data_IF_166606361187
#
_entry.id   IF_166606361187
#
_cell.length_a   1.000
_cell.length_b   1.000
_cell.length_c   1.000
_cell.angle_alpha   90.00
_cell.angle_beta   90.00
_cell.angle_gamma   90.00
#
_symmetry.space_group_name_H-M   'P 1'
#
loop_
_entity.id
_entity.type
_entity.pdbx_description
1 polymer ?
#
# COMPACT_ATOMS: atom_id res chain seq x y z
N UNK A 1 -16.43 30.41 8.92
CA UNK A 1 -15.03 30.80 10.28
C UNK A 1 -14.60 29.11 10.35
N UNK A 2 -13.64 28.94 10.16
CA UNK A 2 -13.12 27.21 10.34
C UNK A 2 -13.09 27.45 11.69
N UNK A 3 -13.22 26.07 12.18
CA UNK A 3 -12.70 25.62 13.98
C UNK A 3 -11.40 25.41 14.13
N UNK A 4 -10.82 26.28 15.09
CA UNK A 4 -9.71 26.32 15.29
C UNK A 4 -8.67 24.59 14.88
N UNK A 5 -9.78 23.38 14.72
CA UNK A 5 -9.36 22.05 15.15
C UNK A 5 -8.83 21.93 13.70
N UNK A 6 -9.93 22.80 12.58
CA UNK A 6 -9.63 22.45 10.65
C UNK A 6 -8.71 23.38 10.78
N UNK A 7 -8.38 24.76 10.90
CA UNK A 7 -7.33 25.31 10.69
C UNK A 7 -5.65 24.83 10.86
N UNK A 8 -5.90 23.91 12.16
CA UNK A 8 -4.58 23.56 12.70
C UNK A 8 -4.55 21.82 11.58
N UNK A 9 -5.46 21.16 11.36
CA UNK A 9 -5.41 19.94 10.51
C UNK A 9 -5.14 20.72 8.64
N UNK A 10 -4.85 21.50 8.53
CA UNK A 10 -5.09 22.36 6.99
C UNK A 10 -3.17 22.22 6.91
N UNK A 11 -2.73 22.74 8.47
CA UNK A 11 -1.17 22.94 7.94
C UNK A 11 -0.47 21.50 8.28
N UNK A 12 -1.13 20.35 7.93
CA UNK A 12 -0.31 18.99 8.42
C UNK A 12 -0.75 18.83 6.25
N UNK A 13 -1.82 18.85 5.55
CA UNK A 13 -1.79 18.68 4.27
C UNK A 13 -0.62 19.32 3.36
N UNK A 14 -0.55 18.29 2.43
CA UNK A 14 0.10 19.21 1.33
C UNK A 14 0.14 20.52 0.55
N UNK A 15 1.14 21.24 0.30
CA UNK A 15 0.53 22.74 0.09
C UNK A 15 0.59 22.15 -1.84
N UNK A 16 0.53 23.11 -2.28
CA UNK A 16 0.06 23.37 -3.95
C UNK A 16 1.94 23.27 -4.04
N UNK A 17 3.33 23.30 -3.47
CA UNK A 17 4.21 23.12 -4.26
C UNK A 17 4.89 21.64 -3.72
N UNK A 18 4.27 20.92 -2.88
CA UNK A 18 4.61 19.37 -2.76
C UNK A 18 2.79 18.84 -3.72
N UNK A 19 2.10 18.90 -3.98
CA UNK A 19 1.40 18.55 -4.71
C UNK A 19 2.07 18.44 -5.93
N UNK A 20 2.54 19.60 -6.55
CA UNK A 20 3.54 20.13 -7.98
C UNK A 20 4.67 18.73 -7.11
N UNK A 21 5.37 19.14 -6.26
CA UNK A 21 6.37 17.96 -6.22
C UNK A 21 5.93 16.37 -6.22
N UNK A 22 5.04 16.25 -6.02
CA UNK A 22 4.33 14.57 -6.31
C UNK A 22 4.22 14.14 -8.12
N UNK A 23 3.43 15.36 -8.13
CA UNK A 23 3.17 14.95 -9.49
C UNK A 23 4.54 14.82 -10.77
N UNK A 24 5.74 15.40 -10.37
CA UNK A 24 6.79 15.14 -10.85
C UNK A 24 7.76 14.36 -10.32
N UNK A 25 7.81 13.83 -9.10
CA UNK A 25 8.39 12.69 -8.41
C UNK A 25 7.68 11.46 -8.57
N UNK A 26 6.49 11.50 -8.08
CA UNK A 26 5.79 10.14 -8.01
C UNK A 26 5.87 10.01 -6.49
N UNK A 27 6.23 10.82 -5.46
CA UNK A 27 5.86 9.99 -4.32
C UNK A 27 5.94 11.29 -3.45
N UNK A 28 5.53 11.51 -1.70
CA UNK A 28 5.82 12.59 -1.28
C UNK A 28 5.99 12.17 0.35
N UNK A 29 6.02 12.70 1.11
CA UNK A 29 6.63 12.29 2.24
C UNK A 29 6.13 13.35 3.43
N UNK A 30 5.04 13.05 4.20
CA UNK A 30 4.31 14.08 5.21
C UNK A 30 5.22 14.42 5.64
N UNK A 31 4.65 15.64 6.82
CA UNK A 31 5.36 15.60 8.15
C UNK A 31 5.22 14.41 9.22
N UNK A 32 4.95 14.59 10.34
CA UNK A 32 4.53 13.74 11.24
C UNK A 32 3.19 14.05 11.56
N UNK A 33 1.95 13.03 10.77
CA UNK A 33 1.11 13.56 11.09
C UNK A 33 -0.39 12.18 11.48
N UNK A 34 0.50 11.22 12.32
CA UNK A 34 -0.02 10.16 12.96
C UNK A 34 0.56 10.38 14.22
N UNK A 35 -0.46 10.55 15.36
CA UNK A 35 0.23 10.59 16.69
C UNK A 35 0.56 9.19 17.17
N UNK A 36 1.11 8.81 18.01
CA UNK A 36 1.88 7.49 18.64
C UNK A 36 0.71 7.00 19.42
N UNK A 37 -0.71 7.52 20.23
CA UNK A 37 -1.12 6.42 20.61
C UNK A 37 -2.28 5.59 19.54
N UNK A 38 -2.10 6.22 18.00
CA UNK A 38 -2.99 5.51 16.91
C UNK A 38 -1.93 4.42 16.26
N UNK A 39 -0.57 4.77 16.12
CA UNK A 39 0.29 3.89 15.93
C UNK A 39 0.23 2.61 16.77
N UNK A 40 0.44 3.06 18.15
CA UNK A 40 -0.08 1.88 19.59
C UNK A 40 -1.09 1.18 19.13
N UNK A 41 -2.11 1.85 18.93
CA UNK A 41 -3.37 1.02 18.55
C UNK A 41 -3.23 -0.09 17.69
N UNK A 42 -2.28 0.43 16.44
CA UNK A 42 -2.05 -0.35 15.06
C UNK A 42 -1.02 -1.37 15.65
N UNK A 43 -0.19 -1.60 16.40
CA UNK A 43 0.66 -2.32 16.84
C UNK A 43 0.35 -3.71 17.79
N UNK A 44 -0.92 -3.19 18.32
CA UNK A 44 -1.49 -4.14 18.89
C UNK A 44 -3.19 -4.79 18.02
N UNK A 45 -3.09 -3.91 17.15
CA UNK A 45 -3.62 -4.79 15.64
C UNK A 45 -3.22 -5.78 15.04
N UNK A 46 -1.57 -5.57 14.95
CA UNK A 46 -0.70 -6.23 14.26
C UNK A 46 -0.82 -7.69 15.09
N UNK A 47 -0.27 -7.25 16.25
CA UNK A 47 -0.31 -8.70 17.22
C UNK A 47 -1.54 -9.60 17.21
N UNK A 48 -2.61 -9.12 17.23
CA UNK A 48 -3.88 -9.67 17.18
C UNK A 48 -4.19 -10.41 15.76
N UNK A 49 -3.70 -10.34 15.12
CA UNK A 49 -3.80 -10.07 13.26
C UNK A 49 -2.87 -11.15 13.22
N UNK A 50 -1.91 -11.43 13.67
CA UNK A 50 -0.76 -12.91 13.89
C UNK A 50 -0.70 -13.43 14.62
N UNK A 51 -1.81 -13.46 16.14
CA UNK A 51 -2.26 -14.55 16.93
C UNK A 51 -3.69 -15.01 16.49
N UNK A 52 -4.03 -14.92 15.04
CA UNK A 52 -5.53 -15.12 14.84
C UNK A 52 -6.90 -14.54 15.31
N UNK A 53 -6.50 -13.52 15.95
CA UNK A 53 -7.60 -13.06 16.83
C UNK A 53 -8.05 -12.01 16.10
N UNK A 54 -8.88 -12.23 15.31
CA UNK A 54 -9.83 -11.12 14.11
C UNK A 54 -10.83 -11.00 14.62
N UNK A 55 -11.31 -9.87 14.01
CA UNK A 55 -12.30 -9.25 14.55
C UNK A 55 -13.86 -9.79 13.57
N UNK A 56 -13.47 -9.84 12.35
CA UNK A 56 -14.03 -10.09 11.34
C UNK A 56 -13.37 -11.74 10.32
N UNK A 57 -14.39 -12.81 9.79
CA UNK A 57 -13.41 -13.40 8.91
C UNK A 57 -14.32 -13.01 7.84
N UNK A 58 -13.56 -12.47 6.57
CA UNK A 58 -14.30 -12.58 5.36
C UNK A 58 -13.87 -13.90 4.78
N UNK A 59 -15.01 -13.59 4.04
CA UNK A 59 -15.20 -15.26 2.93
C UNK A 59 -13.91 -15.21 1.93
N UNK A 60 -12.90 -14.74 2.72
CA UNK A 60 -11.50 -15.20 2.34
C UNK A 60 -10.93 -16.74 2.36
N UNK A 61 -11.76 -17.39 3.35
CA UNK A 61 -11.40 -18.50 3.64
C UNK A 61 -11.84 -19.67 2.58
N UNK A 62 -12.72 -19.44 2.01
CA UNK A 62 -13.00 -20.32 0.87
C UNK A 62 -12.49 -19.89 -0.59
N UNK A 63 -11.46 -20.43 -1.08
CA UNK A 63 -10.85 -20.20 -2.28
C UNK A 63 -11.71 -19.72 -3.66
N UNK A 64 -11.86 -18.53 -3.58
CA UNK A 64 -12.81 -18.09 -5.05
C UNK A 64 -12.78 -19.09 -5.92
N UNK A 65 -14.12 -19.41 -6.46
CA UNK A 65 -13.56 -20.05 -7.78
C UNK A 65 -12.89 -20.57 -8.99
N UNK A 66 -12.27 -18.86 -8.77
CA UNK A 66 -11.37 -18.58 -9.93
C UNK A 66 -10.01 -19.12 -9.62
N UNK A 67 -9.47 -18.80 -8.39
CA UNK A 67 -8.34 -19.14 -7.83
C UNK A 67 -8.29 -20.91 -7.81
N UNK A 68 -9.64 -21.27 -7.54
CA UNK A 68 -9.33 -22.88 -7.31
C UNK A 68 -9.39 -23.15 -8.74
N UNK A 69 -9.90 -22.78 -9.97
CA UNK A 69 -9.32 -23.38 -11.07
C UNK A 69 -8.03 -23.01 -11.57
N UNK A 70 -7.37 -21.91 -10.96
CA UNK A 70 -6.00 -21.86 -11.40
C UNK A 70 -5.20 -22.30 -9.90
N UNK A 71 -5.36 -23.28 -9.50
CA UNK A 71 -4.76 -24.29 -8.15
C UNK A 71 -4.08 -23.02 -7.40
N UNK A 72 -4.45 -22.11 -6.99
CA UNK A 72 -3.89 -21.18 -6.28
C UNK A 72 -4.81 -21.28 -4.56
N UNK A 73 -4.04 -20.63 -3.96
CA UNK A 73 -4.35 -21.18 -2.22
C UNK A 73 -5.75 -20.19 -1.68
N UNK A 74 -6.67 -20.34 -1.10
CA UNK A 74 -7.27 -19.20 -0.54
C UNK A 74 -6.72 -17.68 -0.08
N UNK A 75 -7.07 -16.77 0.24
CA UNK A 75 -6.80 -15.38 0.08
C UNK A 75 -5.96 -15.32 1.70
N UNK A 76 -6.97 -16.59 2.59
CA UNK A 76 -6.28 -16.47 4.05
C UNK A 76 -5.02 -17.64 4.22
N UNK A 77 -5.12 -17.51 3.10
CA UNK A 77 -3.54 -18.59 3.02
C UNK A 77 -2.14 -17.61 2.36
N UNK A 78 -2.20 -16.13 1.88
CA UNK A 78 -1.50 -15.23 1.50
C UNK A 78 -1.12 -14.64 2.52
N UNK A 79 0.26 -14.87 3.06
CA UNK A 79 0.99 -14.34 3.88
C UNK A 79 1.92 -15.19 5.30
N UNK A 80 2.00 -14.60 6.02
CA UNK A 80 2.04 -15.79 6.73
C UNK A 80 1.44 -15.98 7.78
N UNK A 81 2.15 -17.75 8.33
CA UNK A 81 1.27 -18.00 9.24
C UNK A 81 2.15 -18.40 10.74
N UNK A 82 1.45 -18.81 11.74
CA UNK A 82 2.64 -19.01 12.85
C UNK A 82 3.21 -20.08 12.56
N UNK A 83 2.92 -21.18 11.64
CA UNK A 83 4.11 -22.15 11.44
C UNK A 83 5.43 -21.91 10.32
N UNK A 84 4.72 -20.54 9.70
CA UNK A 84 6.09 -19.88 8.65
C UNK A 84 7.23 -20.07 9.27
N UNK A 85 7.43 -19.00 10.69
CA UNK A 85 8.11 -19.18 11.34
C UNK A 85 8.76 -17.50 11.37
N UNK A 86 10.08 -16.81 11.83
CA UNK A 86 10.47 -15.75 11.61
C UNK A 86 10.99 -15.18 9.85
N UNK A 87 9.82 -14.89 9.07
CA UNK A 87 10.10 -14.65 7.69
C UNK A 87 9.62 -13.42 7.19
N UNK A 88 9.62 -12.76 6.29
CA UNK A 88 8.70 -11.73 5.80
C UNK A 88 7.25 -12.17 5.55
N UNK A 89 6.78 -11.33 6.14
CA UNK A 89 4.83 -11.21 5.78
C UNK A 89 4.45 -10.06 5.35
N UNK A 90 3.91 -10.61 4.43
CA UNK A 90 2.97 -10.27 3.30
C UNK A 90 1.60 -10.39 3.81
N UNK A 91 1.01 -9.91 4.18
CA UNK A 91 -0.90 -10.28 4.42
C UNK A 91 -1.63 -9.01 4.13
N UNK A 92 -2.83 -9.41 3.29
CA UNK A 92 -3.32 -8.67 2.14
C UNK A 92 -4.99 -8.39 3.19
N UNK A 93 -5.79 -7.05 2.99
CA UNK A 93 -6.98 -6.95 3.47
C UNK A 93 -6.97 -7.32 5.31
N UNK A 94 -5.79 -7.00 5.80
CA UNK A 94 -5.85 -7.09 7.34
C UNK A 94 -6.78 -5.96 8.18
N UNK A 95 -7.07 -4.58 7.61
CA UNK A 95 -7.76 -3.55 8.05
C UNK A 95 -9.37 -3.85 8.04
N UNK A 96 -9.68 -5.25 7.06
CA UNK A 96 -11.26 -5.13 7.13
C UNK A 96 -11.23 -6.70 7.94
N UNK A 97 -10.29 -6.67 8.96
CA UNK A 97 -10.29 -8.26 9.59
C UNK A 97 -10.02 -7.67 10.98
N UNK A 98 -9.58 -6.61 11.28
CA UNK A 98 -8.80 -5.73 12.54
C UNK A 98 -9.31 -4.66 12.53
N UNK A 99 -9.90 -4.27 13.34
CA UNK A 99 -10.13 -3.18 13.73
C UNK A 99 -9.39 -1.69 14.06
N UNK A 100 -8.36 -2.72 14.79
CA UNK A 100 -7.23 -1.31 15.31
C UNK A 100 -6.62 -0.80 14.11
N UNK A 101 -6.12 -2.02 12.74
CA UNK A 101 -5.83 -1.65 11.93
C UNK A 101 -6.55 -0.58 11.15
N UNK A 102 -7.75 -1.14 11.02
CA UNK A 102 -9.10 -0.16 10.25
C UNK A 102 -8.77 1.37 10.44
N UNK A 103 -8.58 1.43 12.02
CA UNK A 103 -9.02 2.76 12.45
C UNK A 103 -7.52 3.76 12.28
N UNK A 104 -6.12 2.54 12.00
CA UNK A 104 -5.36 3.65 11.12
C UNK A 104 -5.46 4.08 10.07
N UNK A 105 -6.12 2.76 8.96
CA UNK A 105 -6.42 2.83 7.63
C UNK A 105 -7.58 4.08 7.31
N UNK A 106 -7.82 4.30 8.63
CA UNK A 106 -9.01 5.78 8.13
C UNK A 106 -8.55 6.70 8.94
N UNK A 107 -7.46 6.90 9.72
CA UNK A 107 -7.30 8.13 9.98
C UNK A 107 -7.19 9.34 9.45
N UNK A 108 -7.98 10.88 9.35
CA UNK A 108 -8.43 11.24 8.58
C UNK A 108 -7.48 12.31 7.68
N UNK A 109 -6.30 12.26 8.36
CA UNK A 109 -4.80 12.96 7.83
C UNK A 109 -4.59 12.11 6.97
N UNK A 110 -4.61 10.89 7.35
CA UNK A 110 -3.80 10.29 5.60
C UNK A 110 -4.80 10.11 4.50
N UNK A 111 -5.97 10.23 4.48
CA UNK A 111 -7.04 10.35 3.56
C UNK A 111 -7.04 11.61 3.24
N UNK A 112 -7.02 12.29 3.86
CA UNK A 112 -6.88 14.05 3.14
C UNK A 112 -6.04 14.45 2.51
N UNK A 113 -4.60 13.64 2.57
CA UNK A 113 -3.42 14.16 2.33
C UNK A 113 -3.57 13.03 0.94
N UNK A 114 -3.91 12.05 1.17
CA UNK A 114 -3.94 11.16 0.35
C UNK A 114 -5.23 11.95 -1.52
N UNK A 115 -5.85 12.61 -1.12
CA UNK A 115 -7.11 13.38 -2.14
C UNK A 115 -6.59 14.75 -2.28
N UNK A 116 -5.80 15.40 -1.29
CA UNK A 116 -5.16 16.42 -1.85
C UNK A 116 -3.58 16.37 -3.06
N UNK A 117 -3.38 15.17 -2.93
CA UNK A 117 -2.11 14.78 -3.99
C UNK A 117 -2.56 14.06 -5.26
N UNK A 118 -3.79 13.43 -4.76
CA UNK A 118 -4.28 12.96 -6.03
C UNK A 118 -5.47 13.97 -6.58
N UNK A 119 -5.39 15.11 -6.45
CA UNK A 119 -6.72 15.84 -6.76
C UNK A 119 -8.03 15.21 -6.55
N UNK A 120 -8.44 14.21 -6.22
CA UNK A 120 -9.75 13.56 -6.09
C UNK A 120 -10.47 14.54 -5.03
N UNK A 121 -11.69 14.10 -5.58
CA UNK A 121 -12.88 14.89 -4.48
C UNK A 121 -12.96 13.42 -3.29
N UNK A 122 -12.97 12.36 -3.66
CA UNK A 122 -13.87 11.22 -2.70
C UNK A 122 -13.16 10.13 -3.10
N UNK A 123 -12.16 9.22 -2.13
CA UNK A 123 -10.97 7.99 -1.81
C UNK A 123 -12.13 6.92 -1.32
N UNK A 124 -11.89 5.79 -1.67
CA UNK A 124 -12.41 4.53 -1.04
C UNK A 124 -10.88 3.70 -0.81
N UNK A 125 -10.86 2.73 -0.10
CA UNK A 125 -10.03 1.39 0.05
C UNK A 125 -9.94 1.03 -1.40
N UNK A 126 -8.71 0.81 -1.70
CA UNK A 126 -8.69 -0.32 -2.73
C UNK A 126 -8.17 -1.99 -2.65
N UNK A 127 -7.15 -1.79 -1.49
CA UNK A 127 -6.41 -2.73 -0.69
C UNK A 127 -5.46 -2.22 0.36
N UNK A 128 -5.10 -3.56 1.41
CA UNK A 128 -4.11 -3.09 2.16
C UNK A 128 -3.01 -3.84 2.61
N UNK A 129 -2.41 -3.76 3.17
CA UNK A 129 -1.00 -4.80 3.25
C UNK A 129 -0.43 -4.99 4.31
N UNK A 130 -0.46 -5.33 5.36
CA UNK A 130 0.23 -5.57 6.78
C UNK A 130 1.84 -6.26 6.03
N UNK A 131 2.76 -5.34 6.42
CA UNK A 131 3.68 -5.80 6.38
C UNK A 131 5.00 -6.46 7.19
N UNK A 132 5.72 -7.42 7.66
CA UNK A 132 6.49 -8.03 9.14
C UNK A 132 8.07 -8.33 8.08
N UNK A 133 9.06 -7.05 7.94
CA UNK A 133 10.28 -7.88 7.53
C UNK A 133 11.24 -8.30 8.52
N UNK A 134 11.45 -9.36 8.73
CA UNK A 134 12.58 -9.55 10.28
C UNK A 134 13.81 -9.26 9.70
N UNK A 135 14.36 -8.77 11.16
CA UNK A 135 16.27 -8.40 10.99
C UNK A 135 16.88 -9.51 10.36
N UNK A 136 18.38 -8.92 10.03
CA UNK A 136 18.75 -10.24 9.73
C UNK A 136 18.57 -10.50 8.25
N UNK A 137 17.85 -10.09 7.58
CA UNK A 137 17.50 -11.01 5.93
C UNK A 137 18.86 -10.84 5.14
N UNK A 138 19.78 -10.91 5.34
CA UNK A 138 20.78 -11.00 4.43
C UNK A 138 20.40 -12.07 3.19
N UNK A 139 20.72 -11.93 2.05
CA UNK A 139 20.73 -13.07 1.20
C UNK A 139 19.32 -12.79 0.06
N UNK A 140 18.58 -11.89 -0.15
CA UNK A 140 17.47 -11.44 -0.66
C UNK A 140 16.43 -12.00 0.13
N UNK A 141 16.44 -12.76 1.05
CA UNK A 141 14.95 -13.19 1.53
C UNK A 141 14.13 -12.52 1.89
N UNK A 142 14.45 -11.16 2.32
CA UNK A 142 13.20 -10.17 2.62
C UNK A 142 13.38 -8.99 1.66
N UNK A 143 13.84 -8.94 0.91
CA UNK A 143 13.49 -8.14 -0.75
C UNK A 143 12.01 -8.05 -0.82
N UNK A 144 11.53 -6.65 -1.32
CA UNK A 144 10.32 -6.45 -1.92
C UNK A 144 10.87 -6.12 -2.90
N UNK A 145 10.50 -7.35 -4.33
CA UNK A 145 10.87 -6.89 -5.42
C UNK A 145 10.67 -5.60 -6.02
N UNK A 146 11.10 -5.15 -7.04
CA UNK A 146 11.04 -3.62 -8.02
C UNK A 146 10.01 -3.83 -8.65
N UNK A 147 8.51 -3.05 -8.47
CA UNK A 147 7.60 -3.17 -8.84
C UNK A 147 6.80 -1.34 -9.23
N UNK A 148 5.42 -1.91 -9.84
CA UNK A 148 4.83 -0.72 -9.62
C UNK A 148 3.19 -1.18 -9.20
N UNK A 149 2.77 -0.26 -8.36
CA UNK A 149 1.26 -0.90 -8.25
C UNK A 149 0.65 -1.15 -8.95
N UNK A 150 0.43 -0.17 -10.40
CA UNK A 150 -0.32 -0.02 -11.09
C UNK A 150 -0.40 -1.90 -11.88
N UNK A 151 1.19 -2.02 -12.22
CA UNK A 151 1.36 -3.79 -12.51
C UNK A 151 0.15 -4.38 -12.31
N UNK A 152 -0.20 -4.50 -11.11
CA UNK A 152 -1.12 -5.63 -10.15
C UNK A 152 -3.39 -5.02 -10.53
N UNK A 153 -2.91 -4.19 -10.76
CA UNK A 153 -3.91 -2.84 -10.60
C UNK A 153 -4.30 -3.32 -12.36
N UNK A 154 -4.73 -3.72 -13.40
CA UNK A 154 -5.30 -3.47 -14.65
C UNK A 154 -6.14 -3.55 -14.56
N UNK A 155 -6.71 -3.71 -13.66
CA UNK A 155 -8.44 -3.94 -14.42
C UNK A 155 -9.23 -2.87 -13.68
N UNK A 156 -8.31 -2.04 -12.85
CA UNK A 156 -8.76 -0.63 -12.84
C UNK A 156 -9.06 0.39 -13.71
N UNK A 157 -10.02 0.70 -13.73
CA UNK A 157 -10.12 2.00 -14.85
C UNK A 157 -9.22 3.48 -14.82
N UNK A 158 -9.31 3.78 -13.08
CA UNK A 158 -8.42 4.62 -13.01
C UNK A 158 -6.78 4.32 -13.03
N UNK A 159 -6.10 5.99 -13.55
CA UNK A 159 -4.36 5.28 -13.73
C UNK A 159 -4.26 6.65 -12.46
N UNK A 160 -4.90 6.95 -11.95
CA UNK A 160 -4.49 8.33 -10.79
C UNK A 160 -4.67 7.58 -9.44
N UNK A 161 -4.50 6.25 -8.75
CA UNK A 161 -4.44 5.76 -7.90
C UNK A 161 -2.94 5.71 -6.98
N UNK A 162 -3.35 5.44 -5.70
CA UNK A 162 -2.30 6.03 -4.93
C UNK A 162 -1.83 5.47 -3.62
N UNK A 163 -0.71 5.12 -3.01
CA UNK A 163 -0.92 4.36 -1.78
C UNK A 163 0.29 5.03 -0.67
N UNK A 164 -0.28 4.90 0.38
CA UNK A 164 0.04 5.46 1.49
C UNK A 164 0.93 3.91 2.53
N UNK A 165 2.39 4.41 2.96
CA UNK A 165 3.09 3.26 3.46
C UNK A 165 3.69 3.65 4.55
N UNK A 166 3.27 3.06 5.85
CA UNK A 166 3.22 3.39 7.07
C UNK A 166 3.74 3.04 8.41
N UNK A 167 5.30 3.55 8.37
CA UNK A 167 5.84 2.75 9.29
C UNK A 167 5.18 2.42 10.99
N UNK A 168 5.42 1.69 11.47
CA UNK A 168 5.35 1.84 13.31
C UNK A 168 6.26 1.87 14.01
N UNK A 169 7.57 2.21 13.18
CA UNK A 169 8.93 2.91 13.99
C UNK A 169 9.43 3.56 13.00
N UNK A 170 10.45 4.64 13.52
CA UNK A 170 11.50 5.13 12.44
C UNK A 170 12.31 4.07 11.67
N UNK A 171 12.53 4.46 10.55
CA UNK A 171 12.62 3.27 9.56
C UNK A 171 14.11 4.05 8.63
N UNK A 172 15.32 3.45 8.79
CA UNK A 172 16.28 3.97 7.93
C UNK A 172 16.69 2.91 6.65
N UNK A 173 17.53 3.80 6.26
CA UNK A 173 17.90 2.53 4.51
C UNK A 173 18.50 1.03 5.07
N UNK A 174 18.96 1.28 6.30
CA UNK A 174 19.43 0.27 6.93
C UNK A 174 18.60 -1.39 7.52
N UNK A 175 17.73 -0.59 7.90
CA UNK A 175 15.92 -1.46 7.95
C UNK A 175 15.45 -1.47 6.49
N UNK A 176 16.11 -1.48 5.84
CA UNK A 176 15.42 -2.23 4.65
C UNK A 176 13.97 -0.89 3.79
N UNK A 177 14.15 0.07 4.36
CA UNK A 177 13.42 1.49 3.53
C UNK A 177 13.01 1.03 2.13
N UNK A 178 11.94 1.36 2.08
CA UNK A 178 11.78 1.58 0.81
C UNK A 178 12.28 2.50 0.05
N UNK A 179 12.73 2.18 -1.15
CA UNK A 179 13.22 3.23 -2.36
C UNK A 179 12.48 3.53 -3.65
N UNK A 180 12.27 4.62 -3.66
CA UNK A 180 11.54 4.87 -5.14
C UNK A 180 12.64 5.57 -6.33
N UNK A 181 12.33 5.19 -7.71
CA UNK A 181 13.10 5.44 -8.79
C UNK A 181 12.37 6.91 -8.73
N UNK A 182 12.78 7.87 -8.97
CA UNK A 182 12.15 9.46 -9.28
C UNK A 182 11.64 9.66 -10.35
N UNK A 183 10.34 10.24 -10.60
CA UNK A 183 10.16 10.88 -11.96
C UNK A 183 9.56 9.36 -12.43
N UNK A 184 9.49 7.98 -12.16
CA UNK A 184 9.36 6.80 -12.89
C UNK A 184 7.79 6.56 -13.15
N UNK A 185 6.64 7.74 -12.34
CA UNK A 185 4.94 7.69 -12.52
C UNK A 185 5.39 8.06 -14.06
N UNK A 186 5.73 8.57 -14.60
CA UNK A 186 5.97 9.08 -15.49
C UNK A 186 6.31 8.45 -17.08
N UNK A 187 7.26 7.30 -16.68
CA UNK A 187 7.42 6.27 -17.89
C UNK A 187 6.10 5.98 -18.37
N UNK A 188 5.71 5.63 -19.87
CA UNK A 188 4.75 5.15 -20.14
C UNK A 188 4.95 3.34 -21.09
N UNK A 189 6.09 3.16 -20.74
CA UNK A 189 6.35 1.61 -20.80
C UNK A 189 6.04 0.98 -19.93
N UNK A 190 5.67 1.01 -18.50
CA UNK A 190 6.01 0.26 -17.42
C UNK A 190 4.92 -1.10 -17.17
N UNK A 191 4.17 -0.89 -17.97
CA UNK A 191 3.28 -2.44 -17.92
C UNK A 191 4.18 -3.56 -18.77
N UNK A 192 4.98 -3.33 -19.38
CA UNK A 192 6.01 -4.02 -20.63
C UNK A 192 7.08 -4.73 -19.71
N UNK A 193 7.27 -4.35 -18.22
CA UNK A 193 8.57 -4.89 -17.71
C UNK A 193 8.04 -5.63 -16.68
N UNK A 194 8.47 -7.18 -16.77
CA UNK A 194 8.52 -7.73 -15.57
C UNK A 194 9.11 -8.32 -14.66
N UNK A 195 8.93 -6.65 -13.82
CA UNK A 195 10.24 -7.06 -12.26
C UNK A 195 9.99 -8.11 -11.79
N UNK A 196 8.68 -8.89 -11.44
CA UNK A 196 8.48 -9.80 -10.79
C UNK A 196 10.01 -10.91 -10.80
N UNK A 197 10.18 -11.26 -11.81
CA UNK A 197 10.71 -12.02 -12.14
C UNK A 197 12.57 -11.90 -12.48
N UNK A 198 12.67 -10.31 -12.19
CA UNK A 198 14.02 -9.66 -12.30
C UNK A 198 15.03 -9.98 -10.85
N UNK A 199 16.39 -9.74 -10.76
CA UNK A 199 16.79 -9.91 -10.08
C UNK A 199 17.16 -8.17 -9.09
N UNK A 200 17.33 -8.55 -8.12
CA UNK A 200 16.89 -6.83 -7.10
C UNK A 200 18.02 -5.91 -7.66
N UNK A 201 18.82 -6.36 -8.54
CA UNK A 201 19.90 -5.31 -8.89
C UNK A 201 19.72 -5.27 -10.41
N UNK A 202 18.25 -5.48 -11.09
CA UNK A 202 17.98 -4.91 -12.39
C UNK A 202 17.93 -3.43 -11.83
N UNK A 203 18.04 -3.16 -11.20
CA UNK A 203 17.76 -1.63 -10.80
C UNK A 203 19.02 -0.45 -11.10
N UNK A 204 20.03 -1.44 -10.65
CA UNK A 204 21.36 -0.42 -11.80
C UNK A 204 21.27 -0.09 -13.25
N UNK A 205 21.01 -0.99 -13.64
CA UNK A 205 21.19 -0.79 -15.19
C UNK A 205 19.66 -0.02 -15.60
N UNK A 206 18.62 -0.05 -15.12
CA UNK A 206 17.75 0.61 -15.02
C UNK A 206 17.84 2.12 -15.10
N UNK A 207 18.53 2.57 -13.78
CA UNK A 207 18.90 4.03 -13.13
C UNK A 207 19.76 4.17 -14.50
N UNK A 208 20.60 3.68 -14.77
CA UNK A 208 21.90 4.20 -15.91
C UNK A 208 21.71 4.36 -17.49
N UNK A 209 20.18 3.37 -17.81
CA UNK A 209 19.85 3.57 -19.41
C UNK A 209 18.83 4.80 -19.40
N UNK A 210 18.05 4.95 -18.18
CA UNK A 210 16.78 6.44 -17.79
C UNK A 210 17.18 7.22 -17.32
N UNK A 211 18.77 7.41 -17.31
CA UNK A 211 19.30 8.76 -15.91
C UNK A 211 18.25 8.57 -15.28
N UNK A 212 18.02 8.18 -14.25
CA UNK A 212 17.02 8.02 -13.09
C UNK A 212 17.98 8.12 -11.90
N UNK A 213 17.34 8.49 -11.19
CA UNK A 213 17.73 8.42 -9.48
C UNK A 213 17.05 7.68 -8.40
N UNK A 214 17.50 6.88 -7.85
CA UNK A 214 17.39 6.04 -6.61
C UNK A 214 16.86 6.98 -5.33
N UNK A 215 16.09 7.12 -4.39
CA UNK A 215 15.83 8.01 -3.70
C UNK A 215 15.15 6.93 -2.37
N UNK A 216 15.79 6.66 -1.71
CA UNK A 216 15.22 5.95 -0.35
C UNK A 216 14.42 6.83 0.68
N UNK A 217 13.38 6.34 1.03
CA UNK A 217 12.31 6.65 1.70
C UNK A 217 12.61 6.72 3.23
N UNK A 218 13.66 6.94 4.08
CA UNK A 218 13.63 6.91 5.26
C UNK A 218 12.46 7.95 6.03
N UNK A 219 11.89 7.48 6.74
CA UNK A 219 11.05 8.00 7.35
C UNK A 219 11.52 7.78 9.74
N UNK A 220 10.36 8.79 9.89
CA UNK A 220 10.17 8.74 11.74
C UNK A 220 8.59 8.42 11.64
N UNK A 221 8.76 7.76 12.78
CA UNK A 221 7.31 7.37 13.36
C UNK A 221 6.60 8.82 13.00
N UNK A 222 5.46 8.55 12.66
CA UNK A 222 4.23 8.97 12.60
C UNK A 222 3.89 9.64 10.95
N UNK A 223 5.06 9.59 10.41
CA UNK A 223 5.60 10.03 9.06
C UNK A 223 4.59 9.09 8.09
N UNK A 224 4.12 9.75 7.01
CA UNK A 224 3.71 8.61 5.83
C UNK A 224 4.43 8.98 4.56
N UNK A 225 4.86 7.81 3.84
CA UNK A 225 5.11 8.14 2.60
C UNK A 225 3.86 7.88 1.58
N UNK A 226 3.51 8.72 0.71
CA UNK A 226 2.98 8.64 -0.69
C UNK A 226 3.04 8.36 -1.70
N UNK A 227 2.67 7.16 -2.26
CA UNK A 227 3.40 7.18 -4.17
C UNK A 227 2.30 6.99 -5.15
N UNK A 228 2.65 7.14 -6.15
CA UNK A 228 1.82 7.41 -6.77
C UNK A 228 1.31 5.75 -7.90
N UNK A 229 0.78 4.87 -7.93
CA UNK A 229 0.40 3.27 -8.54
C UNK A 229 1.62 3.38 -9.56
N UNK A 230 1.75 4.31 -10.49
CA UNK A 230 2.95 3.96 -11.16
C UNK A 230 4.33 4.23 -11.01
N UNK A 231 4.82 4.70 -9.47
CA UNK A 231 6.20 4.70 -9.26
C UNK A 231 7.00 3.63 -9.10
N UNK A 232 8.08 3.19 -9.61
CA UNK A 232 8.71 1.98 -9.48
C UNK A 232 9.64 2.44 -8.11
N UNK A 233 9.38 1.18 -7.45
CA UNK A 233 9.59 1.34 -6.01
C UNK A 233 9.72 -0.74 -5.75
N UNK A 234 10.73 -0.54 -4.51
CA UNK A 234 10.90 -1.92 -3.99
C UNK A 234 11.65 -1.98 -2.92
N UNK A 235 12.43 -2.73 -2.12
CA UNK A 235 13.20 -2.58 -1.05
C UNK A 235 14.04 -3.39 -0.73
N UNK A 236 15.19 -3.67 -0.24
CA UNK A 236 15.99 -4.22 0.10
C UNK A 236 15.78 -4.89 1.45
N UNK A 237 17.11 -5.80 1.67
CA UNK A 237 16.60 -6.48 3.36
C UNK A 237 16.73 -5.26 4.37
N UNK A 238 16.12 -6.11 5.63
CA UNK A 238 16.52 -5.59 6.46
C UNK A 238 17.78 -5.55 6.99
N UNK A 239 18.63 -5.07 7.48
CA UNK A 239 19.85 -5.14 7.95
C UNK A 239 20.11 -4.94 9.40
N UNK A 240 18.99 -4.32 9.95
CA UNK A 240 18.92 -3.61 11.32
C UNK A 240 18.77 -4.57 12.73
N UNK A 241 18.54 -4.31 13.52
CA UNK A 241 18.37 -5.45 14.82
C UNK A 241 16.84 -5.54 15.37
N UNK A 242 16.25 -5.00 14.79
CA UNK A 242 14.88 -4.74 15.05
C UNK A 242 14.03 -5.06 13.71
N UNK A 243 12.76 -5.85 14.02
CA UNK A 243 11.76 -5.72 12.42
C UNK A 243 10.96 -4.68 12.18
N UNK A 244 10.93 -4.62 10.73
CA UNK A 244 10.19 -3.23 10.56
C UNK A 244 8.71 -3.69 10.28
N UNK A 245 8.24 -3.37 10.94
CA UNK A 245 6.70 -3.31 10.88
C UNK A 245 6.16 -2.21 10.25
N UNK A 246 4.86 -2.28 9.12
CA UNK A 246 3.89 -1.31 8.42
C UNK A 246 2.87 -1.71 7.86
N UNK A 247 1.81 -1.20 7.81
CA UNK A 247 0.21 -0.93 7.19
C UNK A 247 0.99 0.01 5.54
N UNK A 248 0.82 -0.94 4.91
CA UNK A 248 0.25 -0.13 3.43
C UNK A 248 -1.52 0.10 3.34
N UNK A 249 -1.98 1.67 2.69
CA UNK A 249 -3.53 1.59 2.77
C UNK A 249 -2.82 1.87 0.96
N UNK A 250 -3.76 1.29 0.04
CA UNK A 250 -3.50 1.28 -1.27
C UNK A 250 -5.28 2.08 -1.48
N UNK A 251 -5.40 3.72 -2.40
CA UNK A 251 -6.27 4.24 -2.30
C UNK A 251 -6.37 4.27 -4.09
N UNK A 252 -8.19 4.60 -4.00
CA UNK A 252 -8.86 4.16 -5.66
C UNK A 252 -9.83 5.46 -5.48
N UNK A 253 -9.83 6.24 -6.38
CA UNK A 253 -10.80 7.57 -6.88
C UNK A 253 -11.93 6.56 -6.73
N UNK A 254 -13.43 7.54 -6.35
CA UNK A 254 -14.43 7.32 -6.33
C UNK A 254 -15.25 6.65 -7.55
N UNK A 255 -14.83 7.26 -8.69
CA UNK A 255 -15.27 6.75 -9.95
C UNK A 255 -14.15 5.69 -10.93
N UNK A 256 -13.23 5.34 -10.31
CA UNK A 256 -12.67 3.87 -10.19
C UNK A 256 -13.77 2.65 -10.64
N UNK A 257 -13.53 2.18 -11.74
CA UNK A 257 -14.17 1.00 -12.49
C UNK A 257 -13.57 -0.03 -12.62
N UNK A 258 -14.48 -1.43 -12.83
CA UNK A 258 -13.47 -2.14 -13.22
C UNK A 258 -13.91 -2.39 -15.10
N UNK A 259 -12.68 -2.64 -15.69
CA UNK A 259 -11.99 -2.74 -17.01
C UNK A 259 -11.73 -4.16 -17.01
N UNK A 260 -12.15 -5.20 -18.29
CA UNK A 260 -12.01 -6.20 -18.46
C UNK A 260 -10.45 -6.42 -19.47
N UNK A 261 -9.53 -5.65 -18.84
CA UNK A 261 -8.43 -6.26 -19.49
C UNK A 261 -7.28 -6.64 -18.14
N UNK A 262 -5.98 -7.02 -18.94
CA UNK A 262 -4.55 -7.08 -18.25
C UNK A 262 -4.45 -8.36 -17.32
N UNK A 263 -4.55 -7.83 -15.89
CA UNK A 263 -3.77 -8.56 -14.47
C UNK A 263 -4.87 -8.52 -13.89
N UNK A 264 -5.74 -10.13 -13.33
CA UNK A 264 -6.21 -10.07 -12.30
C UNK A 264 -6.13 -9.76 -11.20
N UNK A 265 -6.69 -8.81 -10.39
CA UNK A 265 -6.61 -8.80 -8.99
C UNK A 265 -7.58 -9.40 -7.78
N UNK A 266 -7.24 -9.97 -6.79
CA UNK A 266 -7.86 -10.23 -5.72
C UNK A 266 -9.52 -9.74 -5.50
N UNK A 267 -10.10 -8.19 -5.18
CA UNK A 267 -10.58 -7.90 -5.08
C UNK A 267 -11.54 -8.01 -6.27
N UNK A 268 -11.51 -8.81 -7.65
CA UNK A 268 -12.36 -8.79 -8.64
C UNK A 268 -13.39 -10.06 -8.35
N UNK A 269 -13.04 -11.14 -7.42
CA UNK A 269 -13.54 -11.95 -7.08
C UNK A 269 -14.27 -11.03 -5.58
N UNK A 270 -13.50 -10.82 -5.20
CA UNK A 270 -14.00 -10.49 -3.24
C UNK A 270 -15.26 -8.94 -3.14
N UNK A 271 -15.11 -8.68 -3.90
CA UNK A 271 -16.50 -7.54 -4.40
C UNK A 271 -18.18 -7.97 -4.58
N UNK A 272 -18.87 -7.52 -4.56
CA UNK A 272 -20.17 -7.53 -5.05
C UNK A 272 -19.90 -7.61 -6.46
N UNK A 273 -21.02 -8.12 -7.09
CA UNK A 273 -21.15 -8.37 -8.93
C UNK A 273 -21.91 -7.10 -9.53
N UNK A 274 -21.70 -6.20 -10.06
CA UNK A 274 -23.10 -5.65 -11.09
C UNK A 274 -23.92 -6.06 -11.26
N UNK A 275 -25.22 -6.23 -11.62
CA UNK A 275 -26.38 -6.65 -12.53
C UNK A 275 -26.44 -6.94 -14.01
N UNK A 276 -24.74 -6.67 -14.38
CA UNK A 276 -24.09 -7.45 -15.45
C UNK A 276 -23.02 -7.90 -15.54
N UNK A 277 -22.97 -8.74 -14.02
CA UNK A 277 -22.36 -10.15 -13.61
C UNK A 277 -20.48 -9.02 -13.71
N UNK A 278 -20.30 -7.91 -13.43
CA UNK A 278 -18.72 -7.09 -13.52
C UNK A 278 -18.34 -6.77 -11.96
N UNK A 279 -17.24 -7.08 -11.68
CA UNK A 279 -17.10 -7.01 -10.37
C UNK A 279 -17.16 -4.96 -9.69
N UNK A 280 -17.79 -4.88 -8.91
CA UNK A 280 -18.33 -3.65 -8.48
C UNK A 280 -17.25 -2.90 -7.39
N UNK A 281 -16.24 -2.25 -7.63
CA UNK A 281 -15.51 -1.50 -6.96
C UNK A 281 -16.06 -0.40 -6.03
N UNK A 282 -16.96 -0.54 -6.15
CA UNK A 282 -17.89 0.98 -5.06
C UNK A 282 -18.53 -0.21 -3.71
N UNK A 283 -18.28 -1.47 -4.13
CA UNK A 283 -18.97 -2.35 -2.56
C UNK A 283 -17.94 -1.57 -1.59
N UNK A 284 -18.85 -1.63 -0.19
CA UNK A 284 -18.75 -0.68 0.82
C UNK A 284 -17.97 -1.67 1.66
N UNK A 285 -18.06 -3.12 1.49
CA UNK A 285 -17.40 -4.04 2.65
C UNK A 285 -15.99 -4.37 1.92
N UNK A 286 -15.54 -4.37 0.94
CA UNK A 286 -14.27 -4.51 0.53
C UNK A 286 -13.44 -3.18 -0.09
N UNK A 287 -14.07 -2.10 -0.16
CA UNK A 287 -13.87 -1.06 -0.86
C UNK A 287 -15.01 0.38 0.12
N UNK A 288 -14.56 0.18 1.17
CA UNK A 288 -14.65 1.67 2.01
C UNK A 288 -14.40 2.93 1.34
N UNK A 289 -15.03 3.81 2.17
CA UNK A 289 -15.12 5.09 1.97
C UNK A 289 -13.90 5.49 2.87
N UNK A 290 -12.90 6.45 2.29
CA UNK A 290 -12.03 6.54 3.23
C UNK A 290 -11.67 8.26 2.94
N UNK A 291 -12.28 9.18 2.35
CA UNK A 291 -12.55 10.12 2.23
C UNK A 291 -13.81 10.68 1.54
N UNK A 292 -14.35 11.54 1.39
CA UNK A 292 -14.28 12.23 2.86
C UNK A 292 -15.01 10.86 3.77
N UNK A 293 -15.22 11.24 5.01
CA UNK A 293 -15.23 10.16 5.94
C UNK A 293 -16.36 10.16 6.30
#
# INVERSE_FOLDING_TARGET
MASRDEEHAEAYLPSDEDVSFYDRHGYWVSPVIIPDAILAIAERGMARFYAEDVDEHLALDSAPPTNRALGLKPYSHWGWRPDDGNVMRKNDYATLRVRELAQLARYPLIAACAARLSGAASLRLWHDQLLYKPPGTEGGAGNVAWHTDRYYWQTCSSEDMLTAWIPFADVSRSDGAMSMVDGSNRWTDQLEIKWESAPFSVIDAVLAERDATLVPIELKRGQVSFHHCKTLHGSGPNLGPSPRRSLVVHFQPWDNKYVERGRYHPNDDLVVKTGSGFPDYSDPHICPALFPA
#
